data_IF_149112138767
#
_entry.id   IF_149112138767
#
_cell.length_a   1.000
_cell.length_b   1.000
_cell.length_c   1.000
_cell.angle_alpha   90.00
_cell.angle_beta   90.00
_cell.angle_gamma   90.00
#
_symmetry.space_group_name_H-M   'P 1'
#
loop_
_entity.id
_entity.type
_entity.pdbx_description
1 polymer ?
#
# COMPACT_ATOMS: atom_id res chain seq x y z
N UNK A 1 -21.12 9.40 12.23
CA UNK A 1 -19.76 9.28 13.15
C UNK A 1 -19.83 7.78 13.64
N UNK A 2 -18.38 7.52 13.10
CA UNK A 2 -17.75 6.52 12.96
C UNK A 2 -18.50 5.83 14.24
N UNK A 3 -18.82 4.47 14.44
CA UNK A 3 -19.23 3.48 15.53
C UNK A 3 -17.60 2.81 15.95
N UNK A 4 -17.24 2.95 16.75
CA UNK A 4 -15.96 2.50 17.23
C UNK A 4 -16.78 1.53 18.54
N UNK A 5 -15.44 0.12 17.80
CA UNK A 5 -16.23 -1.29 18.74
C UNK A 5 -14.83 -1.60 19.60
N UNK A 6 -15.10 -2.86 19.91
CA UNK A 6 -14.04 -3.58 21.24
C UNK A 6 -13.32 -2.77 21.91
N UNK A 7 -13.50 -2.26 22.55
CA UNK A 7 -13.17 -1.42 23.85
C UNK A 7 -12.49 -0.40 23.03
N UNK A 8 -12.59 -0.09 21.98
CA UNK A 8 -12.45 1.41 21.37
C UNK A 8 -11.22 1.60 20.66
N UNK A 9 -10.71 0.10 20.29
CA UNK A 9 -9.62 0.13 19.26
C UNK A 9 -10.36 -0.01 18.00
N UNK A 10 -11.24 0.00 17.32
CA UNK A 10 -11.29 -0.85 16.30
C UNK A 10 -12.76 0.17 15.59
N UNK A 11 -12.77 1.06 14.26
CA UNK A 11 -13.44 1.85 13.31
C UNK A 11 -14.32 0.56 13.04
N UNK A 12 -15.48 0.68 12.82
CA UNK A 12 -16.35 -0.17 12.46
C UNK A 12 -16.90 0.72 10.83
N UNK A 13 -16.17 -0.07 10.09
CA UNK A 13 -16.22 0.69 8.33
C UNK A 13 -17.52 1.18 8.34
N UNK A 14 -18.67 -0.12 8.64
CA UNK A 14 -19.99 -0.13 7.94
C UNK A 14 -20.68 1.13 8.71
N UNK A 15 -20.09 2.09 9.69
CA UNK A 15 -20.87 2.81 10.38
C UNK A 15 -20.25 4.43 10.43
N UNK A 16 -19.41 4.33 8.73
CA UNK A 16 -18.97 5.88 8.32
C UNK A 16 -19.87 6.03 7.99
N UNK A 17 -20.06 7.29 7.03
CA UNK A 17 -20.56 8.12 6.05
C UNK A 17 -20.19 7.17 4.60
N UNK A 18 -21.07 7.45 3.60
CA UNK A 18 -20.84 6.67 2.23
C UNK A 18 -19.31 7.43 1.90
N UNK A 19 -18.98 8.47 1.54
CA UNK A 19 -17.66 9.18 1.24
C UNK A 19 -16.37 8.28 2.02
N UNK A 20 -16.10 9.06 3.31
CA UNK A 20 -15.56 8.51 4.24
C UNK A 20 -15.04 6.89 4.11
N UNK A 21 -16.43 6.27 4.37
CA UNK A 21 -16.04 4.67 3.73
C UNK A 21 -15.54 4.25 2.28
N UNK A 22 -16.16 4.86 1.06
CA UNK A 22 -15.36 4.59 -0.18
C UNK A 22 -13.93 5.11 -0.12
N UNK A 23 -13.43 6.40 0.39
CA UNK A 23 -12.29 6.75 0.70
C UNK A 23 -11.44 5.90 0.81
N UNK A 24 -11.49 5.35 2.59
CA UNK A 24 -11.18 4.50 3.58
C UNK A 24 -11.15 3.15 2.64
N UNK A 25 -12.06 2.43 1.36
CA UNK A 25 -11.51 1.04 1.25
C UNK A 25 -10.57 1.34 -0.37
N UNK A 26 -10.89 2.59 -1.06
CA UNK A 26 -9.69 3.28 -1.96
C UNK A 26 -8.59 3.01 -1.55
N UNK A 27 -8.37 3.59 0.16
CA UNK A 27 -6.93 3.74 0.11
C UNK A 27 -6.48 2.06 0.67
N UNK A 28 -7.27 1.60 1.05
CA UNK A 28 -6.70 0.08 1.49
C UNK A 28 -6.13 -0.78 0.56
N UNK A 29 -7.09 -0.52 -0.26
CA UNK A 29 -6.88 -1.13 -1.70
C UNK A 29 -5.73 -1.09 -2.55
N UNK A 30 -5.49 0.87 -2.44
CA UNK A 30 -3.93 1.32 -2.89
C UNK A 30 -2.78 0.71 -2.29
N UNK A 31 -3.20 0.83 -0.62
CA UNK A 31 -1.93 0.06 0.18
C UNK A 31 -1.60 -1.26 -0.46
N UNK A 32 -2.77 -1.97 -0.26
CA UNK A 32 -2.48 -3.50 -1.02
C UNK A 32 -1.97 -3.52 -1.93
N UNK A 33 -2.04 -2.85 -3.49
CA UNK A 33 -1.46 -2.77 -4.41
C UNK A 33 0.09 -2.59 -4.34
N UNK A 34 0.22 -1.30 -3.65
CA UNK A 34 1.19 -0.94 -3.43
C UNK A 34 2.70 -1.86 -2.03
N UNK A 35 1.80 -2.59 -1.69
CA UNK A 35 2.39 -3.22 -0.82
C UNK A 35 3.09 -4.81 -1.54
N UNK A 36 2.08 -5.52 -2.88
CA UNK A 36 2.67 -6.67 -4.02
C UNK A 36 3.44 -5.86 -4.56
N UNK A 37 3.38 -4.64 -5.65
CA UNK A 37 4.22 -4.12 -6.02
C UNK A 37 5.92 -3.79 -5.62
N UNK A 38 5.73 -3.74 -4.29
CA UNK A 38 6.88 -3.94 -3.33
C UNK A 38 7.58 -5.11 -3.13
N UNK A 39 6.31 -6.12 -2.79
CA UNK A 39 7.38 -7.27 -2.72
C UNK A 39 7.76 -7.54 -4.40
N UNK A 40 7.64 -7.62 -5.49
CA UNK A 40 8.60 -7.40 -6.47
C UNK A 40 9.87 -6.69 -6.70
N UNK A 41 10.01 -5.22 -6.05
CA UNK A 41 10.80 -4.65 -6.09
C UNK A 41 11.66 -4.87 -4.88
N UNK A 42 11.61 -5.50 -3.84
CA UNK A 42 11.92 -6.46 -2.95
C UNK A 42 13.16 -7.60 -3.49
N UNK A 43 12.58 -8.38 -4.87
CA UNK A 43 12.92 -9.48 -4.93
C UNK A 43 13.95 -9.28 -6.06
N UNK A 44 13.83 -7.67 -6.73
CA UNK A 44 15.34 -7.13 -7.36
C UNK A 44 16.47 -6.60 -6.40
N UNK A 45 16.36 -6.13 -4.98
CA UNK A 45 17.53 -5.44 -4.33
C UNK A 45 17.74 -6.43 -3.10
N UNK A 46 16.54 -7.34 -3.18
CA UNK A 46 17.00 -8.42 -1.43
C UNK A 46 15.88 -7.78 -0.79
N UNK A 47 16.23 -8.66 0.90
CA UNK A 47 15.39 -8.06 2.07
C UNK A 47 16.41 -8.29 3.00
N UNK A 48 16.54 -7.72 4.00
CA UNK A 48 17.76 -8.05 5.09
C UNK A 48 19.20 -8.91 5.14
N UNK A 49 19.90 -7.63 5.21
CA UNK A 49 21.26 -7.88 4.68
C UNK A 49 22.05 -9.19 3.36
N UNK A 50 20.83 -9.07 2.51
CA UNK A 50 20.40 -10.06 1.40
C UNK A 50 22.10 -9.04 0.13
N UNK A 51 22.33 -9.69 -0.57
CA UNK A 51 23.21 -8.97 -2.06
C UNK A 51 21.88 -8.50 -2.91
N UNK A 52 21.48 -7.59 -3.49
CA UNK A 52 20.79 -7.03 -4.45
C UNK A 52 21.51 -7.75 -5.82
N UNK A 53 20.53 -7.82 -6.34
CA UNK A 53 20.92 -8.47 -7.96
C UNK A 53 21.40 -7.44 -8.85
N UNK A 54 22.19 -7.51 -9.19
CA UNK A 54 22.84 -6.18 -9.99
C UNK A 54 21.88 -6.32 -11.34
N UNK A 55 21.78 -7.23 -11.78
CA UNK A 55 21.12 -7.29 -13.25
C UNK A 55 19.40 -6.87 -13.13
N UNK A 56 18.83 -7.26 -12.11
CA UNK A 56 17.48 -7.02 -11.88
C UNK A 56 17.43 -5.60 -10.99
N UNK A 57 18.47 -5.10 -10.49
CA UNK A 57 18.36 -4.04 -9.67
C UNK A 57 18.00 -2.39 -10.76
N UNK A 58 18.41 -2.90 -12.12
CA UNK A 58 18.81 -1.85 -13.18
C UNK A 58 17.49 -1.61 -13.88
N UNK A 59 16.55 -3.05 -14.17
CA UNK A 59 15.77 -3.52 -14.98
C UNK A 59 14.45 -2.34 -15.02
N UNK A 60 14.17 -2.56 -16.27
CA UNK A 60 12.30 -1.42 -16.49
C UNK A 60 11.81 -1.77 -15.72
N UNK A 61 11.69 -3.18 -15.60
CA UNK A 61 10.51 -4.25 -14.84
C UNK A 61 9.99 -3.93 -13.44
N UNK A 62 11.49 -3.82 -12.64
CA UNK A 62 11.71 -3.41 -11.43
C UNK A 62 11.19 -1.75 -10.85
N UNK A 63 11.99 -0.98 -11.97
CA UNK A 63 11.30 0.33 -11.94
C UNK A 63 9.75 0.65 -12.08
N UNK A 64 9.52 -0.01 -12.75
CA UNK A 64 7.69 0.12 -12.84
C UNK A 64 7.17 -0.20 -11.34
N UNK A 65 7.72 -1.72 -11.10
CA UNK A 65 7.44 -1.85 -10.05
C UNK A 65 7.31 -1.00 -8.65
N UNK A 66 8.67 -0.20 -8.63
CA UNK A 66 8.45 1.13 -7.85
C UNK A 66 7.96 2.12 -7.92
N UNK A 67 7.72 2.21 -9.25
CA UNK A 67 6.52 3.48 -9.51
C UNK A 67 5.41 3.16 -8.82
N UNK A 68 4.57 2.11 -9.22
CA UNK A 68 3.67 1.34 -8.93
C UNK A 68 3.18 1.57 -7.24
N UNK A 69 4.50 1.23 -6.51
CA UNK A 69 4.30 1.25 -4.90
C UNK A 69 4.36 2.65 -5.05
N UNK A 70 4.79 3.97 -5.18
CA UNK A 70 5.56 5.23 -4.91
C UNK A 70 3.95 6.28 -5.09
N UNK A 71 3.20 5.76 -6.21
CA UNK A 71 1.78 6.21 -6.98
C UNK A 71 1.18 5.99 -5.64
N UNK A 72 0.88 4.66 -5.70
CA UNK A 72 -0.20 3.83 -4.82
C UNK A 72 -0.19 4.33 -3.61
N UNK A 73 1.12 4.27 -3.09
CA UNK A 73 1.12 4.87 -1.61
C UNK A 73 0.91 6.06 -1.45
N UNK A 74 1.19 7.03 -2.21
CA UNK A 74 1.09 8.46 -2.39
C UNK A 74 -0.49 8.75 -2.62
N UNK A 75 -1.30 8.35 -3.79
CA UNK A 75 -2.54 8.15 -3.49
C UNK A 75 -3.56 7.50 -2.33
N UNK A 76 -2.70 6.59 -1.49
CA UNK A 76 -3.85 6.45 -0.42
C UNK A 76 -3.35 7.13 0.73
N UNK A 77 -2.24 7.70 0.89
CA UNK A 77 -2.38 8.46 1.99
C UNK A 77 -2.82 10.09 1.63
N UNK A 78 -3.44 10.72 0.74
CA UNK A 78 -4.25 11.32 0.22
C UNK A 78 -5.78 11.42 0.66
N UNK A 79 -6.12 9.94 0.04
CA UNK A 79 -7.70 9.59 0.96
C UNK A 79 -8.01 10.17 2.37
N UNK A 80 -8.92 11.24 2.40
CA UNK A 80 -9.24 11.02 3.56
C UNK A 80 -10.84 11.03 3.75
#
# INVERSE_FOLDING_TARGET
>A
MAKITHRGMWIKISSLNPEDKKNYLISMALFMIGAFAWGFHLASVGFFNDVPDAENATSSVYNFARLIVVVSWAIATLLH
#
